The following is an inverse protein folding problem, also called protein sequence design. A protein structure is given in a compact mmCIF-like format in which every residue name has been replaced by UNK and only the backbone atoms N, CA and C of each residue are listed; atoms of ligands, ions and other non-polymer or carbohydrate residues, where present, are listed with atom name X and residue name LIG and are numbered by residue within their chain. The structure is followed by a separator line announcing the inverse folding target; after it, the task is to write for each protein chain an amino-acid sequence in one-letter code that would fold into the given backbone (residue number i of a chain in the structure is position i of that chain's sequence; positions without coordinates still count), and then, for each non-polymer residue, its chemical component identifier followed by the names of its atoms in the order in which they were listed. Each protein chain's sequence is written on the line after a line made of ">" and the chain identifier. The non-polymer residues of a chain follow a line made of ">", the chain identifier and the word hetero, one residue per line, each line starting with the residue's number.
data_IF_964273866273
#
_entry.id   IF_964273866273
#
_cell.length_a   1.000
_cell.length_b   1.000
_cell.length_c   1.000
_cell.angle_alpha   90.00
_cell.angle_beta   90.00
_cell.angle_gamma   90.00
#
_symmetry.space_group_name_H-M   'P 1'
#
loop_
_entity.id
_entity.type
_entity.pdbx_description
1 polymer ?
#
# COMPACT_ATOMS: atom_id res chain seq x y z
N UNK A 1 9.20 6.76 4.46
CA UNK A 1 9.26 5.61 4.16
C UNK A 1 10.68 4.83 4.20
N UNK A 2 10.91 3.88 3.69
CA UNK A 2 12.26 3.08 4.28
C UNK A 2 12.67 2.86 2.74
N UNK A 3 13.57 2.28 2.61
CA UNK A 3 14.04 1.72 1.01
C UNK A 3 14.93 2.57 -0.16
N UNK A 4 15.49 2.05 -0.48
CA UNK A 4 16.42 2.35 -2.07
C UNK A 4 15.19 2.50 -2.99
N UNK A 5 15.38 3.37 -3.99
CA UNK A 5 14.93 4.03 -5.18
C UNK A 5 15.83 3.81 -6.20
N UNK A 6 15.13 2.99 -7.07
CA UNK A 6 15.64 2.30 -8.17
C UNK A 6 14.83 2.77 -9.53
N UNK A 7 15.57 2.93 -10.59
CA UNK A 7 14.91 3.41 -12.07
C UNK A 7 15.43 2.34 -13.45
N UNK A 8 14.15 1.56 -13.51
CA UNK A 8 14.45 0.55 -14.64
C UNK A 8 14.56 1.36 -16.02
N UNK A 9 14.65 1.07 -17.19
CA UNK A 9 14.63 1.41 -18.26
C UNK A 9 13.91 0.32 -19.10
N UNK A 10 13.15 0.34 -20.20
CA UNK A 10 12.61 -1.16 -20.95
C UNK A 10 12.07 0.10 -22.32
N UNK A 11 13.05 -0.64 -23.44
CA UNK A 11 12.72 -0.38 -24.61
C UNK A 11 11.48 -0.75 -25.36
N UNK A 12 10.49 0.25 -25.76
CA UNK A 12 9.13 -0.48 -26.37
C UNK A 12 9.72 -1.01 -27.84
N UNK A 13 9.41 -2.27 -28.35
CA UNK A 13 9.05 -2.76 -29.72
C UNK A 13 7.83 -3.08 -30.00
N UNK A 14 7.47 -2.70 -31.11
CA UNK A 14 5.90 -2.87 -31.69
C UNK A 14 4.78 -3.94 -31.16
N UNK A 15 5.69 -5.55 -30.72
CA UNK A 15 5.03 -6.47 -30.00
C UNK A 15 5.17 -6.64 -28.89
N UNK A 16 5.51 -5.44 -28.11
CA UNK A 16 5.27 -5.66 -26.25
C UNK A 16 4.39 -4.41 -25.80
N UNK A 17 3.47 -4.70 -25.17
CA UNK A 17 3.14 -3.72 -24.17
C UNK A 17 3.31 -4.44 -22.51
N UNK A 18 4.19 -5.45 -22.08
CA UNK A 18 3.94 -6.11 -20.86
C UNK A 18 5.56 -5.63 -20.65
N UNK A 19 5.87 -5.58 -19.33
CA UNK A 19 7.49 -5.27 -19.26
C UNK A 19 7.45 -5.95 -17.45
N UNK A 20 8.22 -6.41 -17.13
CA UNK A 20 9.03 -7.24 -15.78
C UNK A 20 10.07 -6.43 -15.19
N UNK A 21 9.21 -6.48 -14.00
CA UNK A 21 10.17 -5.56 -13.08
C UNK A 21 10.99 -6.50 -12.46
N UNK A 22 12.40 -6.36 -12.42
CA UNK A 22 13.61 -7.21 -12.27
C UNK A 22 13.51 -7.81 -10.93
N UNK A 23 13.18 -6.79 -9.81
CA UNK A 23 13.21 -6.88 -8.56
C UNK A 23 12.02 -7.41 -7.70
N UNK A 24 12.47 -8.39 -6.92
CA UNK A 24 11.55 -9.34 -6.11
C UNK A 24 10.86 -8.38 -5.33
N UNK A 25 11.56 -7.46 -4.65
CA UNK A 25 11.75 -6.57 -3.39
C UNK A 25 11.18 -5.41 -3.53
N UNK A 26 9.87 -5.10 -4.35
CA UNK A 26 9.49 -4.06 -4.80
C UNK A 26 8.31 -3.76 -4.61
N UNK A 27 8.48 -2.44 -3.58
CA UNK A 27 6.82 -1.63 -2.85
C UNK A 27 5.91 -1.31 -4.15
N UNK A 28 5.36 -2.10 -4.70
CA UNK A 28 3.96 -1.95 -5.75
C UNK A 28 3.41 -0.30 -5.54
N UNK A 29 3.33 -0.19 -4.24
CA UNK A 29 2.61 1.34 -4.26
C UNK A 29 3.73 2.69 -4.71
N UNK A 30 4.79 1.96 -4.27
CA UNK A 30 5.73 3.29 -4.53
C UNK A 30 6.14 3.35 -5.99
N UNK A 31 5.39 2.49 -7.04
CA UNK A 31 5.84 2.24 -8.32
C UNK A 31 4.80 3.78 -9.83
N UNK A 32 6.49 4.68 -9.95
CA UNK A 32 6.30 5.58 -11.11
C UNK A 32 6.64 5.50 -12.35
N UNK A 33 5.90 5.61 -13.34
CA UNK A 33 5.97 5.22 -14.36
C UNK A 33 6.12 6.55 -15.87
N UNK A 34 6.87 7.06 -15.96
CA UNK A 34 7.28 7.80 -17.05
C UNK A 34 7.52 7.50 -18.34
N UNK A 35 6.90 7.79 -19.50
CA UNK A 35 7.39 7.60 -21.12
C UNK A 35 7.86 8.34 -21.32
N UNK A 36 9.22 8.19 -22.53
CA UNK A 36 9.46 9.44 -23.32
C UNK A 36 9.24 8.72 -24.79
N UNK A 37 9.34 9.74 -25.16
CA UNK A 37 9.03 9.46 -26.59
C UNK A 37 10.06 8.59 -27.69
N UNK A 38 11.25 8.67 -27.35
CA UNK A 38 13.04 8.71 -27.90
C UNK A 38 13.74 8.68 -26.43
N UNK A 39 15.27 7.54 -27.13
CA UNK A 39 16.43 7.48 -26.02
C UNK A 39 16.67 8.98 -26.26
N UNK A 40 16.38 10.17 -27.28
CA UNK A 40 17.38 11.34 -27.79
C UNK A 40 16.15 12.49 -26.87
N UNK A 41 15.02 12.28 -26.00
CA UNK A 41 13.91 12.92 -26.03
C UNK A 41 14.08 13.36 -24.32
N UNK A 42 14.33 14.01 -23.71
CA UNK A 42 14.31 14.29 -22.45
C UNK A 42 12.65 15.19 -22.09
N UNK A 43 11.71 14.85 -22.79
CA UNK A 43 10.55 14.95 -22.45
C UNK A 43 9.59 13.74 -21.90
N UNK A 44 9.25 13.56 -20.72
CA UNK A 44 8.66 12.60 -20.05
C UNK A 44 7.03 13.21 -19.93
N UNK A 45 6.18 11.66 -20.14
CA UNK A 45 4.77 11.93 -20.21
C UNK A 45 4.55 10.98 -18.76
N UNK A 46 4.08 11.37 -17.81
CA UNK A 46 3.80 10.94 -16.56
C UNK A 46 2.37 9.93 -16.99
N UNK A 47 2.50 8.39 -16.54
CA UNK A 47 1.06 7.42 -16.66
C UNK A 47 0.77 7.21 -15.57
N UNK A 48 -0.22 6.91 -15.46
CA UNK A 48 -0.76 6.32 -14.20
C UNK A 48 -1.66 5.35 -13.45
N UNK A 49 -1.48 4.90 -12.66
CA UNK A 49 -1.93 3.82 -12.20
C UNK A 49 -2.76 3.36 -12.20
N UNK A 50 -3.32 2.34 -12.79
CA UNK A 50 -4.79 1.82 -12.76
C UNK A 50 -5.02 0.52 -11.79
N UNK A 51 -6.44 0.71 -11.24
CA UNK A 51 -6.46 -0.66 -10.56
C UNK A 51 -8.02 -1.34 -11.11
N UNK A 52 -8.45 -0.77 -12.09
CA UNK A 52 -9.36 -1.01 -12.71
C UNK A 52 -10.13 -0.35 -14.11
N UNK A 53 -10.84 -0.99 -15.39
CA UNK A 53 -11.21 -0.46 -16.55
C UNK A 53 -12.23 0.68 -16.42
N UNK A 54 -12.36 0.52 -15.56
CA UNK A 54 -13.75 1.45 -15.19
C UNK A 54 -13.38 3.32 -16.10
N UNK A 55 -13.71 3.76 -16.28
CA UNK A 55 -13.73 5.16 -16.88
C UNK A 55 -12.08 5.47 -17.86
N UNK A 56 -11.85 4.52 -18.43
CA UNK A 56 -10.35 4.49 -19.35
C UNK A 56 -10.89 4.64 -20.15
N UNK A 57 -10.06 5.45 -21.08
CA UNK A 57 -10.85 5.18 -22.59
C UNK A 57 -9.34 5.27 -23.45
N UNK A 58 -9.39 4.94 -24.75
CA UNK A 58 -8.24 4.55 -25.66
C UNK A 58 -6.98 5.59 -25.71
N UNK A 59 -7.31 6.82 -24.93
CA UNK A 59 -6.39 7.48 -25.07
C UNK A 59 -5.38 8.15 -23.45
N UNK A 60 -6.13 7.58 -22.93
CA UNK A 60 -5.62 7.42 -21.34
C UNK A 60 -4.23 6.58 -21.13
N UNK A 61 -3.42 7.68 -20.58
CA UNK A 61 -2.03 7.23 -20.18
C UNK A 61 -1.77 6.87 -19.05
N UNK A 62 -2.36 5.01 -18.85
CA UNK A 62 -2.71 4.17 -17.53
C UNK A 62 -1.66 3.12 -18.15
N UNK A 63 -1.24 2.01 -17.05
CA UNK A 63 -0.81 1.58 -16.48
C UNK A 63 -1.25 0.21 -15.49
N UNK A 64 -1.06 -0.78 -15.94
CA UNK A 64 -1.42 -1.88 -14.40
C UNK A 64 -0.46 -2.63 -13.91
N UNK A 65 -0.53 -2.73 -12.91
CA UNK A 65 0.46 -3.58 -11.91
C UNK A 65 -0.24 -5.08 -11.85
N UNK A 66 0.31 -6.12 -12.50
CA UNK A 66 -0.15 -7.39 -12.09
C UNK A 66 1.21 -8.39 -11.23
N UNK A 67 0.36 -9.58 -10.77
CA UNK A 67 1.72 -10.67 -10.54
C UNK A 67 2.23 -11.28 -11.80
N UNK A 68 3.28 -11.88 -11.90
CA UNK A 68 3.89 -12.67 -12.78
C UNK A 68 4.41 -13.79 -11.99
N UNK A 69 5.24 -14.80 -12.91
CA UNK A 69 5.58 -15.92 -12.69
C UNK A 69 6.64 -15.51 -11.39
N UNK A 70 7.06 -16.96 -10.77
CA UNK A 70 8.47 -16.57 -9.81
C UNK A 70 8.43 -15.35 -8.72
N UNK A 71 7.07 -14.99 -8.30
CA UNK A 71 7.10 -14.10 -7.38
C UNK A 71 7.49 -12.50 -8.11
N UNK A 72 7.75 -12.23 -8.90
CA UNK A 72 7.96 -10.47 -9.75
C UNK A 72 6.74 -9.94 -9.50
N UNK A 73 7.03 -9.26 -10.45
CA UNK A 73 5.05 -8.27 -10.88
C UNK A 73 5.56 -7.67 -12.55
N UNK A 74 4.87 -7.55 -12.80
CA UNK A 74 4.68 -7.02 -14.59
C UNK A 74 3.81 -5.76 -14.49
N UNK A 75 4.26 -4.50 -15.74
CA UNK A 75 3.91 -3.51 -16.15
C UNK A 75 2.75 -3.68 -17.14
N UNK A 76 1.86 -3.54 -17.26
CA UNK A 76 1.01 -3.99 -18.53
C UNK A 76 0.11 -2.49 -19.07
N UNK A 77 0.54 -2.20 -20.02
CA UNK A 77 -0.40 -1.14 -21.15
C UNK A 77 -1.27 -1.24 -21.91
N UNK A 78 -1.92 0.06 -22.34
CA UNK A 78 -2.99 -0.13 -23.04
C UNK A 78 -2.67 -0.83 -24.45
N UNK A 79 -4.06 -0.89 -24.98
CA UNK A 79 -3.75 -1.29 -26.21
C UNK A 79 -4.86 -0.76 -27.65
N UNK A 80 -4.92 0.49 -27.12
CA UNK A 80 -6.02 1.18 -27.79
C UNK A 80 -7.11 1.22 -27.66
N UNK A 81 -7.62 0.50 -26.90
CA UNK A 81 -9.34 -0.14 -26.56
C UNK A 81 -9.16 0.35 -24.75
N UNK A 82 -8.30 -0.30 -24.18
CA UNK A 82 -8.41 0.76 -22.76
C UNK A 82 -6.58 0.76 -22.46
N UNK A 83 -6.60 2.24 -22.04
CA UNK A 83 -5.50 2.97 -22.35
C UNK A 83 -4.85 3.66 -23.62
N UNK A 84 -3.99 3.74 -23.41
CA UNK A 84 -2.99 4.33 -24.89
C UNK A 84 -2.46 3.42 -24.74
N UNK A 85 -1.61 2.71 -26.21
CA UNK A 85 -0.89 1.66 -26.53
C UNK A 85 0.30 2.60 -26.38
N UNK A 86 1.59 1.78 -26.30
CA UNK A 86 3.24 2.29 -26.75
C UNK A 86 3.68 2.35 -28.15
N UNK A 87 4.42 2.91 -28.32
CA UNK A 87 4.79 3.16 -29.98
C UNK A 87 6.28 2.84 -29.79
N UNK A 88 6.41 2.04 -30.97
CA UNK A 88 7.86 1.10 -31.53
C UNK A 88 8.93 2.56 -31.08
N UNK A 89 9.78 2.44 -30.10
CA UNK A 89 11.04 3.22 -30.13
C UNK A 89 10.38 4.30 -28.87
N UNK A 90 9.61 4.20 -27.99
CA UNK A 90 9.28 4.44 -26.64
C UNK A 90 10.05 4.10 -25.47
N UNK A 91 10.18 4.68 -24.68
CA UNK A 91 11.34 4.41 -23.60
C UNK A 91 10.30 4.31 -22.33
N UNK A 92 10.45 3.24 -21.56
CA UNK A 92 9.34 3.04 -20.01
C UNK A 92 10.74 3.32 -19.22
N UNK A 93 10.33 4.51 -18.67
CA UNK A 93 11.40 4.64 -16.85
C UNK A 93 10.41 4.65 -15.91
N UNK A 94 10.84 3.01 -15.34
CA UNK A 94 9.95 2.66 -14.13
C UNK A 94 10.63 2.78 -13.04
N UNK A 95 10.06 3.70 -12.16
CA UNK A 95 11.26 4.57 -10.68
C UNK A 95 9.53 3.39 -9.33
N UNK A 96 10.58 2.77 -8.42
CA UNK A 96 10.07 2.61 -7.50
C UNK A 96 11.34 2.25 -6.34
N UNK A 97 10.51 1.60 -5.19
CA UNK A 97 11.27 1.68 -3.74
C UNK A 97 11.34 -0.05 -3.99
N UNK A 98 12.54 -0.63 -3.08
CA UNK A 98 13.13 -1.77 -2.86
C UNK A 98 13.34 -1.73 -1.48
N UNK A 99 12.43 -2.16 -0.62
CA UNK A 99 12.20 -2.05 1.21
C UNK A 99 13.29 -3.38 1.40
N UNK A 100 13.38 -3.56 2.72
CA UNK A 100 14.04 -4.21 3.78
C UNK A 100 12.83 -5.39 4.40
N UNK A 101 11.76 -5.36 3.85
CA UNK A 101 10.49 -5.65 5.06
C UNK A 101 10.84 -5.07 6.54
N UNK A 102 10.35 -5.99 7.40
CA UNK A 102 10.46 -5.75 8.88
C UNK A 102 11.78 -5.53 9.45
N UNK A 103 12.69 -5.10 8.58
CA UNK A 103 14.27 -5.53 9.17
C UNK A 103 14.48 -4.01 9.69
N UNK A 104 14.22 -2.65 9.45
CA UNK A 104 14.04 -1.61 10.08
C UNK A 104 13.52 -0.75 11.21
N UNK A 105 11.84 -1.92 11.01
CA UNK A 105 11.14 -1.37 12.32
C UNK A 105 11.77 -1.28 13.81
N UNK A 106 11.15 -0.81 14.16
CA UNK A 106 12.31 0.25 15.57
C UNK A 106 12.94 0.84 15.38
N UNK A 107 13.51 1.36 14.43
CA UNK A 107 14.78 2.28 14.29
C UNK A 107 14.48 3.61 14.55
N UNK A 108 15.06 3.98 15.38
CA UNK A 108 14.84 5.41 16.19
C UNK A 108 15.65 6.37 16.19
N UNK A 109 17.12 6.18 15.33
CA UNK A 109 17.87 7.18 15.22
C UNK A 109 18.04 7.72 13.81
N UNK A 110 18.11 8.50 13.35
CA UNK A 110 18.22 8.85 11.58
C UNK A 110 18.81 10.06 11.81
N UNK A 111 19.69 9.84 10.52
CA UNK A 111 21.22 11.12 10.69
C UNK A 111 20.80 11.30 9.33
N UNK A 112 20.83 13.05 8.75
CA UNK A 112 21.32 13.12 7.19
C UNK A 112 22.29 12.63 6.57
N UNK A 113 22.34 12.42 5.35
CA UNK A 113 23.65 12.08 4.87
C UNK A 113 23.83 12.93 3.73
N UNK A 114 23.02 13.71 3.67
CA UNK A 114 23.73 15.07 3.01
C UNK A 114 22.96 16.25 3.26
N UNK A 115 23.26 17.53 3.15
CA UNK A 115 22.86 19.03 3.74
C UNK A 115 21.39 19.23 2.88
N UNK A 116 20.75 19.51 3.48
CA UNK A 116 19.31 19.89 3.45
C UNK A 116 19.09 21.07 3.18
N UNK A 117 18.76 21.53 2.01
CA UNK A 117 18.75 22.39 1.29
C UNK A 117 19.92 23.97 1.69
N UNK A 118 21.54 22.88 1.38
CA UNK A 118 22.33 23.78 1.86
C UNK A 118 22.87 24.07 3.68
N UNK A 119 21.97 23.28 4.43
CA UNK A 119 22.28 23.45 5.73
C UNK A 119 22.72 22.03 6.06
N UNK A 120 24.19 22.14 6.66
CA UNK A 120 24.76 20.76 6.87
C UNK A 120 24.23 20.24 8.75
N UNK A 121 23.90 20.99 9.34
CA UNK A 121 23.64 21.06 10.79
C UNK A 121 21.91 20.87 10.88
N UNK A 122 21.47 20.33 10.28
CA UNK A 122 20.06 19.88 10.27
C UNK A 122 20.20 18.54 11.48
N UNK A 123 19.30 18.47 12.47
CA UNK A 123 19.00 17.45 13.59
C UNK A 123 17.87 17.03 13.54
N UNK A 124 17.40 15.70 12.55
CA UNK A 124 16.58 14.46 12.77
C UNK A 124 16.03 14.54 14.17
N UNK A 125 15.11 14.76 14.47
CA UNK A 125 14.07 14.26 16.25
C UNK A 125 13.23 13.12 15.68
N UNK A 126 12.77 11.84 15.92
CA UNK A 126 12.67 11.13 15.71
C UNK A 126 10.97 11.12 16.80
N UNK A 127 10.12 11.83 16.17
CA UNK A 127 8.75 11.14 17.02
C UNK A 127 8.11 9.77 17.01
N UNK A 128 8.08 9.33 16.18
CA UNK A 128 7.87 7.31 16.26
C UNK A 128 8.73 6.85 15.70
N UNK A 129 8.93 5.74 16.48
CA UNK A 129 9.69 4.62 15.70
C UNK A 129 9.62 4.48 14.24
N UNK A 130 10.30 4.09 12.83
CA UNK A 130 9.90 3.31 12.29
C UNK A 130 9.29 1.68 12.45
N UNK A 131 8.11 1.65 11.81
CA UNK A 131 7.56 0.71 11.84
C UNK A 131 6.25 0.15 10.32
N UNK A 132 5.91 -1.07 10.60
CA UNK A 132 4.96 -1.42 9.39
C UNK A 132 5.67 -2.20 8.20
N UNK A 133 7.01 -2.23 8.62
CA UNK A 133 7.55 -3.15 7.46
C UNK A 133 7.14 -4.75 7.54
N UNK A 134 6.87 -5.64 6.74
CA UNK A 134 6.43 -7.00 6.50
C UNK A 134 7.34 -7.54 5.59
N UNK A 135 6.96 -9.26 5.81
CA UNK A 135 7.78 -10.12 4.60
C UNK A 135 6.66 -10.09 4.00
N UNK A 136 6.72 -11.04 2.45
CA UNK A 136 6.28 -11.52 1.89
C UNK A 136 5.68 -12.47 1.87
N UNK A 137 4.12 -12.56 1.79
CA UNK A 137 3.07 -13.54 2.62
C UNK A 137 3.71 -14.85 1.99
N UNK A 138 3.82 -15.90 2.46
CA UNK A 138 4.06 -17.16 1.87
C UNK A 138 2.74 -17.48 1.61
N UNK A 139 2.99 -18.65 0.76
CA UNK A 139 2.16 -19.50 -0.25
C UNK A 139 0.74 -19.63 0.80
N UNK A 140 0.90 -20.09 2.24
CA UNK A 140 -0.23 -20.96 2.39
C UNK A 140 -0.75 -19.50 3.62
N UNK A 141 -0.12 -18.33 4.11
CA UNK A 141 -1.25 -17.09 3.83
C UNK A 141 -1.77 -17.00 2.79
N UNK A 142 -1.50 -16.61 2.09
CA UNK A 142 -2.00 -16.44 0.84
C UNK A 142 -3.85 -17.28 0.76
N UNK A 143 -3.46 -18.70 0.52
CA UNK A 143 -4.22 -19.99 1.01
C UNK A 143 -5.29 -19.48 1.54
N UNK A 144 -5.09 -19.06 2.81
CA UNK A 144 -6.10 -19.20 4.01
C UNK A 144 -6.48 -17.58 4.38
N UNK A 145 -5.94 -16.88 3.41
CA UNK A 145 -6.56 -15.26 3.33
C UNK A 145 -7.32 -14.80 2.33
N UNK A 146 -7.32 -15.62 1.44
CA UNK A 146 -7.59 -15.49 -0.27
C UNK A 146 -9.09 -15.20 -0.07
N UNK A 147 -9.76 -16.90 0.36
CA UNK A 147 -11.07 -17.44 0.68
C UNK A 147 -11.72 -16.11 1.54
N UNK A 148 -11.48 -15.38 2.18
CA UNK A 148 -11.72 -14.50 3.08
C UNK A 148 -11.85 -12.82 2.46
N UNK A 149 -10.70 -12.73 2.00
CA UNK A 149 -10.76 -11.50 1.40
C UNK A 149 -11.98 -11.20 -0.15
N UNK A 150 -12.03 -12.28 -0.44
CA UNK A 150 -12.42 -12.76 -1.79
C UNK A 150 -14.10 -12.66 -1.31
N UNK A 151 -14.44 -13.18 -0.24
CA UNK A 151 -16.30 -13.17 0.48
C UNK A 151 -16.27 -11.77 1.16
N UNK A 152 -15.46 -11.19 1.38
CA UNK A 152 -15.38 -9.28 2.13
C UNK A 152 -15.64 -8.73 0.80
N UNK A 153 -15.38 -8.75 -0.17
CA UNK A 153 -15.52 -8.39 -1.28
C UNK A 153 -15.16 -6.80 -1.39
N UNK A 154 -13.80 -6.79 -0.30
CA UNK A 154 -13.66 -5.33 -0.22
C UNK A 154 -14.54 -4.09 0.77
N UNK A 155 -15.53 -4.94 1.14
CA UNK A 155 -16.48 -4.23 1.98
C UNK A 155 -16.64 -4.94 3.36
N UNK A 156 -16.15 -3.48 4.25
CA UNK A 156 -16.61 -4.08 5.88
C UNK A 156 -18.20 -3.90 6.19
N UNK A 157 -18.44 -4.99 6.37
CA UNK A 157 -20.60 -5.25 6.52
C UNK A 157 -20.09 -6.27 7.71
N UNK A 158 -19.43 -6.86 8.53
CA UNK A 158 -19.51 -7.64 9.31
C UNK A 158 -18.22 -7.43 10.23
N UNK A 159 -18.32 -7.45 11.88
CA UNK A 159 -16.83 -7.32 12.34
C UNK A 159 -15.93 -8.52 11.81
N UNK A 160 -16.17 -9.54 10.93
CA UNK A 160 -14.92 -10.29 10.70
C UNK A 160 -14.68 -9.54 9.33
N UNK A 161 -14.99 -8.96 8.64
CA UNK A 161 -14.62 -7.94 7.53
C UNK A 161 -14.19 -6.95 7.97
N UNK A 162 -14.12 -6.21 9.25
CA UNK A 162 -13.46 -5.41 9.27
C UNK A 162 -12.06 -5.64 10.10
N UNK A 163 -12.34 -6.78 10.76
CA UNK A 163 -10.72 -7.48 11.26
C UNK A 163 -10.08 -8.06 9.75
N UNK A 164 -10.52 -8.63 8.83
CA UNK A 164 -9.87 -9.07 7.87
C UNK A 164 -9.38 -8.38 7.19
N UNK A 165 -10.12 -7.05 6.78
CA UNK A 165 -9.50 -6.11 5.75
C UNK A 165 -8.07 -5.29 6.70
N UNK A 166 -8.45 -5.06 7.92
CA UNK A 166 -7.24 -4.42 8.25
C UNK A 166 -6.38 -5.21 8.76
N UNK A 167 -6.58 -6.67 9.09
CA UNK A 167 -5.06 -7.21 9.18
C UNK A 167 -4.33 -7.91 8.32
N UNK A 168 -4.80 -7.85 7.09
CA UNK A 168 -4.45 -7.55 5.74
C UNK A 168 -3.84 -6.89 5.12
N UNK A 169 -4.35 -5.82 5.59
CA UNK A 169 -3.26 -4.22 4.92
C UNK A 169 -2.08 -3.84 6.66
N UNK A 170 -2.82 -4.25 7.61
CA UNK A 170 -1.79 -3.78 8.15
C UNK A 170 -1.38 -4.91 9.81
N UNK A 171 -0.14 -5.45 8.69
CA UNK A 171 0.57 -6.30 8.94
C UNK A 171 1.14 -6.73 10.98
N UNK A 172 1.30 -5.22 11.05
CA UNK A 172 2.08 -5.02 12.51
C UNK A 172 0.62 -5.00 13.69
N UNK A 173 -0.69 -5.15 13.23
CA UNK A 173 -1.74 -5.64 13.71
C UNK A 173 -2.13 -7.38 14.19
N UNK A 174 -1.30 -8.02 15.66
CA UNK A 174 -1.84 -9.19 15.81
C UNK A 174 -3.10 -9.40 15.90
N UNK A 175 -4.00 -8.82 17.34
CA UNK A 175 -5.07 -9.19 17.06
C UNK A 175 -6.32 -7.83 17.17
N UNK A 176 -7.28 -8.10 16.85
CA UNK A 176 -8.24 -6.97 17.01
C UNK A 176 -9.70 -7.39 16.71
N UNK A 177 -10.23 -6.42 17.88
CA UNK A 177 -11.99 -6.84 18.25
C UNK A 177 -12.50 -6.02 18.08
N UNK A 178 -13.85 -6.29 17.28
CA UNK A 178 -14.74 -5.25 16.81
C UNK A 178 -16.15 -5.46 17.17
N UNK A 179 -16.68 -4.40 17.33
CA UNK A 179 -18.22 -4.36 17.96
C UNK A 179 -19.22 -3.61 17.44
N UNK A 180 -20.24 -3.45 17.39
CA UNK A 180 -21.09 -2.47 17.30
C UNK A 180 -21.22 -1.16 18.09
N UNK A 181 -21.58 -0.19 18.21
CA UNK A 181 -21.47 0.73 19.01
C UNK A 181 -22.41 0.90 20.16
N UNK A 182 -23.71 -0.70 19.67
CA UNK A 182 -25.13 -0.45 20.46
C UNK A 182 -24.43 -1.24 21.79
N UNK A 183 -23.37 -2.39 21.65
CA UNK A 183 -22.68 -2.98 22.68
C UNK A 183 -22.27 -1.92 23.73
N UNK A 184 -21.92 -0.87 23.19
CA UNK A 184 -21.32 -0.06 24.38
C UNK A 184 -21.82 0.56 25.24
N UNK A 185 -21.48 1.06 26.44
CA UNK A 185 -22.28 1.57 27.98
C UNK A 185 -21.59 3.21 27.91
N UNK A 186 -22.06 4.12 27.55
CA UNK A 186 -23.81 4.26 26.78
C UNK A 186 -23.94 4.11 25.29
N UNK A 187 -24.64 3.40 24.93
CA UNK A 187 -24.95 2.81 23.28
C UNK A 187 -24.20 4.18 22.37
N UNK A 188 -23.40 3.64 21.60
CA UNK A 188 -22.75 4.71 20.30
C UNK A 188 -23.81 4.40 18.89
N UNK A 189 -24.80 4.62 18.55
CA UNK A 189 -26.26 3.92 17.40
C UNK A 189 -24.97 4.60 16.00
N UNK A 190 -24.91 3.89 14.98
CA UNK A 190 -23.91 4.39 13.80
C UNK A 190 -22.87 4.29 13.76
N UNK A 191 -22.31 3.44 14.87
CA UNK A 191 -20.70 3.59 15.14
C UNK A 191 -20.40 1.86 14.83
N UNK A 192 -19.21 1.55 14.62
CA UNK A 192 -18.59 0.28 14.52
C UNK A 192 -17.01 0.70 15.34
N UNK A 193 -17.10 0.23 16.94
CA UNK A 193 -16.07 0.45 17.62
C UNK A 193 -14.39 -0.95 17.36
N UNK A 194 -14.07 -0.15 16.91
CA UNK A 194 -12.44 -0.87 16.95
C UNK A 194 -11.49 -0.98 17.83
N UNK A 195 -10.72 -1.73 18.49
CA UNK A 195 -9.77 -2.29 19.49
C UNK A 195 -8.37 -3.29 19.09
N UNK A 196 -7.59 -2.88 18.71
CA UNK A 196 -6.70 -3.64 17.75
C UNK A 196 -4.90 -3.80 18.85
N UNK A 197 -4.26 -4.55 18.80
CA UNK A 197 -2.92 -4.73 19.66
C UNK A 197 -1.99 -4.89 18.51
N UNK A 198 -0.86 -4.93 18.65
CA UNK A 198 0.00 -4.54 17.51
C UNK A 198 1.72 -5.29 18.45
N UNK A 199 2.17 -5.76 16.86
CA UNK A 199 3.73 -6.43 17.97
C UNK A 199 4.12 -5.27 17.95
N UNK A 200 4.06 -3.86 17.38
CA UNK A 200 5.34 -2.73 17.29
C UNK A 200 4.71 -1.94 18.58
N UNK A 201 3.91 -1.70 19.05
CA UNK A 201 3.29 -0.51 19.57
C UNK A 201 2.69 -1.21 20.79
N UNK A 202 2.95 -0.80 22.03
CA UNK A 202 2.04 -1.10 23.44
C UNK A 202 0.77 -0.64 23.38
N UNK A 203 0.82 0.17 22.81
CA UNK A 203 -0.58 0.80 22.30
C UNK A 203 -0.40 1.82 21.46
N UNK A 204 -1.36 1.42 20.63
CA UNK A 204 -1.54 1.98 19.11
C UNK A 204 -1.44 3.75 18.92
N UNK A 205 -0.20 4.23 18.56
CA UNK A 205 -0.77 5.73 18.19
C UNK A 205 -1.70 6.28 17.76
N UNK A 206 -1.70 7.59 17.73
CA UNK A 206 -3.06 8.17 17.24
C UNK A 206 -3.13 8.28 15.55
N UNK A 207 -1.71 8.46 15.28
CA UNK A 207 -1.50 8.55 13.69
C UNK A 207 -1.49 6.94 13.04
N UNK A 208 -1.29 5.94 13.70
CA UNK A 208 -1.60 5.11 12.92
C UNK A 208 -3.28 4.58 13.58
N UNK A 209 -3.89 5.20 14.54
CA UNK A 209 -5.45 4.34 14.29
C UNK A 209 -5.90 5.37 13.17
N UNK A 210 -5.69 6.84 12.95
CA UNK A 210 -6.24 7.03 12.00
C UNK A 210 -5.90 6.82 10.47
N UNK A 211 -4.82 6.04 10.08
CA UNK A 211 -4.18 5.46 8.77
C UNK A 211 -5.24 4.21 8.77
N UNK A 212 -5.72 3.15 9.69
CA UNK A 212 -6.43 2.27 9.50
C UNK A 212 -8.57 3.17 9.71
N UNK A 213 -8.59 4.19 10.06
CA UNK A 213 -9.36 4.76 9.97
C UNK A 213 -9.78 5.27 9.04
N UNK A 214 -9.04 5.75 8.12
CA UNK A 214 -8.96 6.15 6.82
C UNK A 214 -9.02 5.34 5.53
N UNK A 215 -8.24 4.13 6.14
CA UNK A 215 -8.05 3.20 5.37
C UNK A 215 -9.85 2.07 5.07
N UNK A 216 -10.17 2.25 6.10
CA UNK A 216 -11.91 1.06 6.60
C UNK A 216 -12.62 1.76 6.03
N UNK A 217 -12.88 3.32 6.32
CA UNK A 217 -14.05 4.21 6.38
C UNK A 217 -14.53 3.92 4.83
N UNK A 218 -13.91 3.91 3.42
CA UNK A 218 -14.31 4.01 2.13
C UNK A 218 -15.11 2.41 1.80
N UNK A 219 -14.68 1.39 2.85
CA UNK A 219 -15.26 0.27 2.73
C UNK A 219 -16.34 0.39 3.76
N UNK A 220 -16.30 0.65 4.48
CA UNK A 220 -17.54 0.41 5.70
C UNK A 220 -18.84 1.02 4.95
N UNK A 221 -20.54 0.32 5.32
CA UNK A 221 -21.50 0.97 4.87
C UNK A 221 -21.30 2.77 5.09
N UNK A 222 -21.91 3.48 4.52
CA UNK A 222 -22.64 4.86 4.50
C UNK A 222 -23.01 5.35 5.51
N UNK A 223 -24.05 4.69 6.09
CA UNK A 223 -24.34 5.13 7.96
C UNK A 223 -23.63 4.26 8.64
N UNK A 224 -22.36 4.35 8.69
CA UNK A 224 -21.56 3.56 9.79
C UNK A 224 -20.49 3.85 9.58
N UNK A 225 -20.02 4.38 11.16
CA UNK A 225 -18.61 5.26 11.48
C UNK A 225 -17.56 4.41 12.18
N UNK A 226 -16.86 3.92 11.29
CA UNK A 226 -15.73 3.42 12.25
C UNK A 226 -14.84 3.96 13.00
N UNK A 227 -14.70 3.52 14.71
CA UNK A 227 -13.73 4.47 15.46
C UNK A 227 -12.85 3.46 16.38
N UNK A 228 -11.72 3.92 16.19
CA UNK A 228 -10.59 3.15 17.33
C UNK A 228 -10.47 3.56 18.37
N UNK A 229 -10.29 2.49 19.18
CA UNK A 229 -10.31 2.66 21.03
C UNK A 229 -8.94 1.84 21.53
N UNK A 230 -8.21 2.23 22.37
CA UNK A 230 -7.11 1.44 23.21
C UNK A 230 -7.76 0.34 23.80
N UNK A 231 -7.12 -0.85 23.22
CA UNK A 231 -7.61 -2.05 24.08
C UNK A 231 -7.42 -2.06 25.86
N UNK A 232 -8.47 -2.46 26.48
CA UNK A 232 -8.56 -2.58 28.08
C UNK A 232 -8.32 -3.74 28.42
N UNK A 233 -7.22 -4.03 29.46
CA UNK A 233 -6.87 -4.90 29.55
C UNK A 233 -6.71 -4.82 31.76
N UNK A 234 -7.93 -6.20 31.62
CA UNK A 234 -7.99 -6.15 32.97
C UNK A 234 -6.84 -6.67 33.73
N UNK A 235 -6.89 -6.05 35.07
CA UNK A 235 -5.42 -6.16 35.66
C UNK A 235 -6.41 -7.60 36.71
N UNK A 236 -5.74 -8.72 36.30
CA UNK A 236 -6.06 -9.36 37.50
C UNK A 236 -4.93 -9.00 38.79
N UNK A 237 -5.59 -9.01 40.03
CA UNK A 237 -5.42 -8.36 41.35
C UNK A 237 -4.63 -10.11 42.05
#
# INVERSE_FOLDING_TARGET
>A
YEGELVTEFFNVNSTSNTFYIHNFEVDTTSITVNIRTSNSDNSNSEWTRANSLFGITSTSNVFFIQAAANASYEMVFGNDSFGRKLVDGNIVEATYRIGAGPNPDGANVFTTATSVAGYSDVVATVVTRAAGGQFFQTLDDIKFAAPRALSAQERAVTANDYKTLVQNEFGDITDMIVYGGEDDDPPRFGKVIMSATSNTYDTLPEFRKQQIIDFIKPKSPLAIEPEMINPSFPRIK
#
